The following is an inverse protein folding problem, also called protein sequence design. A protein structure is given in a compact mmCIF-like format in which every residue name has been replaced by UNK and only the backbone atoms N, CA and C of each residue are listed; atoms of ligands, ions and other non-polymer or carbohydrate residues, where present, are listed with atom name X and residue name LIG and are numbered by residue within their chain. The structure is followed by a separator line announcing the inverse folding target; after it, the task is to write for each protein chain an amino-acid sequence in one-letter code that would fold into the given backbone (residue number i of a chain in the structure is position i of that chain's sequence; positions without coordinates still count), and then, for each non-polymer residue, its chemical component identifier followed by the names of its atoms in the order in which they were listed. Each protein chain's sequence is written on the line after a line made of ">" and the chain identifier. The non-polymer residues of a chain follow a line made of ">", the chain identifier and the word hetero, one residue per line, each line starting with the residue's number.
data_IF_344705989112
#
_entry.id   IF_344705989112
#
_cell.length_a   1.000
_cell.length_b   1.000
_cell.length_c   1.000
_cell.angle_alpha   90.00
_cell.angle_beta   90.00
_cell.angle_gamma   90.00
#
_symmetry.space_group_name_H-M   'P 1'
#
loop_
_entity.id
_entity.type
_entity.pdbx_description
1 polymer ?
#
# COMPACT_ATOMS: atom_id res chain seq x y z
N UNK A 1 -26.50 18.25 5.22
CA UNK A 1 -25.15 18.21 5.85
C UNK A 1 -23.60 18.18 4.97
N UNK A 2 -23.09 19.12 5.33
CA UNK A 2 -21.71 18.88 4.35
C UNK A 2 -20.80 17.60 5.30
N UNK A 3 -20.25 17.02 4.42
CA UNK A 3 -19.29 16.39 4.84
C UNK A 3 -18.05 16.82 4.73
N UNK A 4 -17.15 16.80 6.06
CA UNK A 4 -15.85 16.71 5.76
C UNK A 4 -15.31 16.11 5.62
N UNK A 5 -13.88 16.20 4.98
CA UNK A 5 -12.92 14.93 4.85
C UNK A 5 -11.29 16.04 5.23
N UNK A 6 -10.76 14.88 6.13
CA UNK A 6 -9.51 15.50 6.76
C UNK A 6 -8.24 14.36 6.28
N UNK A 7 -7.13 14.72 6.30
CA UNK A 7 -6.41 13.48 6.24
C UNK A 7 -5.36 14.10 7.70
N UNK A 8 -5.13 13.24 8.12
CA UNK A 8 -4.52 13.66 9.43
C UNK A 8 -2.65 12.34 9.31
N UNK A 9 -1.88 12.52 10.66
CA UNK A 9 -0.60 11.71 10.61
C UNK A 9 -0.04 12.17 8.99
N UNK A 10 0.53 13.19 8.74
CA UNK A 10 1.75 13.26 7.92
C UNK A 10 3.15 13.41 8.19
N UNK A 11 3.19 13.05 9.59
CA UNK A 11 4.80 13.07 9.74
C UNK A 11 5.92 12.23 8.85
N UNK A 12 5.24 11.37 8.00
CA UNK A 12 6.17 10.54 6.54
C UNK A 12 5.99 11.43 5.42
N UNK A 13 5.19 12.55 5.30
CA UNK A 13 5.11 13.00 4.33
C UNK A 13 6.26 13.28 3.91
N UNK A 14 6.70 13.13 2.55
CA UNK A 14 7.98 13.76 1.36
C UNK A 14 8.12 13.98 0.27
N UNK A 15 8.88 14.54 -0.79
CA UNK A 15 8.99 14.60 -1.72
C UNK A 15 9.06 13.02 -2.10
N UNK A 16 8.38 11.81 -3.11
CA UNK A 16 8.47 11.00 -3.46
C UNK A 16 7.71 10.46 -4.73
N UNK A 17 7.84 9.46 -5.75
CA UNK A 17 6.90 9.31 -6.56
C UNK A 17 4.84 9.15 -5.93
N UNK A 18 4.56 9.55 -6.66
CA UNK A 18 2.66 9.78 -6.35
C UNK A 18 2.27 8.65 -5.71
N UNK A 19 2.75 7.66 -6.78
CA UNK A 19 2.29 5.90 -6.08
C UNK A 19 2.43 5.03 -5.18
N UNK A 20 3.10 5.77 -4.16
CA UNK A 20 3.56 5.92 -2.56
C UNK A 20 2.81 5.81 -1.64
N UNK A 21 1.72 6.82 -2.21
CA UNK A 21 0.76 7.32 -1.25
C UNK A 21 -0.48 5.93 -1.37
N UNK A 22 -0.36 5.73 -2.42
CA UNK A 22 -1.28 4.15 -2.78
C UNK A 22 -0.92 2.86 -2.05
N UNK A 23 0.52 2.66 -1.83
CA UNK A 23 1.16 1.69 -0.89
C UNK A 23 0.25 1.16 0.03
N UNK A 24 -0.23 2.01 1.06
CA UNK A 24 -1.03 1.62 2.22
C UNK A 24 -2.17 1.38 1.96
N UNK A 25 -2.76 1.48 1.03
CA UNK A 25 -4.69 0.90 0.53
C UNK A 25 -3.99 -0.55 -0.19
N UNK A 26 -2.90 -0.70 -0.88
CA UNK A 26 -2.43 -1.50 -2.08
C UNK A 26 -2.32 -2.99 -0.61
N UNK A 27 -1.60 -2.29 -0.10
CA UNK A 27 -0.81 -3.59 0.97
C UNK A 27 -2.27 -4.06 2.47
N UNK A 28 -3.19 -2.62 2.74
CA UNK A 28 -4.49 -2.71 3.51
C UNK A 28 -5.21 -2.91 3.04
N UNK A 29 -6.03 -1.70 3.10
CA UNK A 29 -7.83 -1.71 2.71
C UNK A 29 -8.16 -2.50 1.68
N UNK A 30 -7.33 -2.77 0.65
CA UNK A 30 -8.04 -3.21 -0.95
C UNK A 30 -7.60 -5.12 -0.78
N UNK A 31 -6.99 -5.07 0.34
CA UNK A 31 -6.54 -6.73 -0.02
C UNK A 31 -7.65 -7.13 0.07
N UNK A 32 -7.59 -8.21 -1.13
CA UNK A 32 -9.40 -9.30 -1.08
C UNK A 32 -10.61 -8.37 -1.51
N UNK A 33 -10.27 -7.04 -2.24
CA UNK A 33 -11.40 -5.85 -2.18
C UNK A 33 -10.93 -5.20 -3.87
N UNK A 34 -10.60 -5.47 -4.50
CA UNK A 34 -10.34 -5.19 -6.27
C UNK A 34 -11.19 -4.41 -6.27
N UNK A 35 -12.67 -4.39 -5.94
CA UNK A 35 -13.51 -3.46 -6.24
C UNK A 35 -12.78 -2.03 -5.49
N UNK A 36 -12.64 -1.76 -4.57
CA UNK A 36 -11.93 -0.96 -3.89
C UNK A 36 -11.26 -0.07 -4.55
N UNK A 37 -9.72 -0.66 -5.21
CA UNK A 37 -8.96 -0.47 -5.88
C UNK A 37 -9.59 0.18 -7.55
N UNK A 38 -10.02 -0.25 -7.90
CA UNK A 38 -10.65 0.53 -9.34
C UNK A 38 -11.86 1.22 -8.81
N UNK A 39 -12.92 1.65 -8.06
CA UNK A 39 -13.73 2.86 -7.74
C UNK A 39 -12.27 3.79 -7.40
N UNK A 40 -11.26 3.61 -6.60
CA UNK A 40 -10.02 4.62 -6.43
C UNK A 40 -9.62 5.31 -7.31
N UNK A 41 -9.22 5.02 -8.57
CA UNK A 41 -9.00 4.76 -9.87
C UNK A 41 -9.72 5.36 -10.75
N UNK A 42 -11.06 5.04 -10.43
CA UNK A 42 -12.08 5.95 -11.13
C UNK A 42 -12.15 7.10 -10.94
N UNK A 43 -12.82 7.47 -9.44
CA UNK A 43 -12.44 8.54 -8.89
C UNK A 43 -11.32 9.44 -8.64
N UNK A 44 -10.10 9.01 -8.77
CA UNK A 44 -8.83 9.59 -9.33
C UNK A 44 -8.86 9.89 -10.83
N UNK A 45 -9.35 9.87 -11.47
CA UNK A 45 -9.69 10.07 -12.78
C UNK A 45 -8.96 9.94 -13.91
N UNK A 46 -7.82 8.78 -13.90
CA UNK A 46 -6.55 7.72 -14.40
C UNK A 46 -6.62 6.68 -13.90
N UNK A 47 -6.37 5.38 -14.92
CA UNK A 47 -5.85 4.32 -14.39
C UNK A 47 -4.46 4.91 -14.46
N UNK A 48 -3.41 3.80 -12.92
CA UNK A 48 -2.29 3.81 -13.05
C UNK A 48 -1.18 3.50 -14.76
N UNK A 49 -0.23 4.03 -14.91
CA UNK A 49 0.44 3.62 -15.91
C UNK A 49 1.13 2.35 -16.08
N UNK A 50 1.69 1.61 -16.50
CA UNK A 50 2.65 0.58 -16.07
C UNK A 50 3.69 0.31 -15.47
N UNK A 51 4.50 2.20 -15.65
CA UNK A 51 5.58 2.24 -14.80
C UNK A 51 5.04 2.37 -13.35
N UNK A 52 3.99 3.18 -13.30
CA UNK A 52 3.13 3.34 -11.91
C UNK A 52 2.68 1.73 -11.66
N UNK A 53 2.14 1.05 -12.46
CA UNK A 53 1.81 -0.07 -11.63
C UNK A 53 3.20 -1.05 -11.15
N UNK A 54 4.44 -1.05 -11.94
CA UNK A 54 5.67 -1.70 -11.58
C UNK A 54 6.18 -1.18 -10.23
N UNK A 55 6.33 0.28 -10.45
CA UNK A 55 6.76 1.05 -8.52
C UNK A 55 5.67 0.93 -7.57
N UNK A 56 4.62 1.12 -7.62
CA UNK A 56 3.91 0.51 -6.96
C UNK A 56 4.07 -1.06 -6.51
N UNK A 57 4.30 -1.91 -7.37
CA UNK A 57 4.56 -3.47 -6.85
C UNK A 57 6.00 -3.60 -5.91
N UNK A 58 7.39 -2.79 -6.38
CA UNK A 58 8.23 -2.32 -5.88
C UNK A 58 8.48 -1.58 -4.50
N UNK A 59 7.30 -0.73 -4.19
CA UNK A 59 7.07 -0.25 -3.09
C UNK A 59 6.25 -1.16 -1.87
N UNK A 60 5.34 -1.75 -2.74
CA UNK A 60 4.56 -2.67 -1.47
C UNK A 60 5.97 -3.78 -1.11
N UNK A 61 6.56 -4.32 -1.99
CA UNK A 61 7.42 -5.36 -0.81
C UNK A 61 8.51 -4.27 0.03
N UNK A 62 9.05 -3.33 -0.42
CA UNK A 62 9.57 -2.43 0.48
C UNK A 62 9.04 -2.06 1.35
N UNK A 63 7.63 -2.06 1.29
CA UNK A 63 6.98 -1.30 2.90
C UNK A 63 6.34 -2.68 3.93
N UNK A 64 6.51 -3.90 3.10
CA UNK A 64 6.35 -5.27 3.85
C UNK A 64 7.55 -6.17 4.46
N UNK A 65 9.08 -5.53 3.72
CA UNK A 65 10.11 -5.67 4.10
C UNK A 65 10.42 -4.79 5.54
N UNK A 66 9.91 -3.39 5.36
CA UNK A 66 10.74 -2.67 6.46
C UNK A 66 9.46 -2.89 7.66
N UNK A 67 8.19 -3.38 7.53
CA UNK A 67 7.12 -3.67 8.11
C UNK A 67 8.09 -4.47 9.28
N UNK A 68 8.38 -6.23 8.60
CA UNK A 68 9.08 -7.13 9.33
C UNK A 68 9.98 -6.61 9.89
N UNK A 69 11.07 -5.87 9.27
CA UNK A 69 12.58 -5.55 9.72
C UNK A 69 12.07 -4.64 11.45
N UNK A 70 11.47 -4.36 11.56
CA UNK A 70 10.89 -3.13 12.27
C UNK A 70 9.65 -3.78 13.49
N UNK A 71 9.06 -4.99 12.92
CA UNK A 71 7.98 -5.55 13.79
C UNK A 71 9.18 -6.70 14.80
N UNK A 72 9.66 -7.45 13.89
CA UNK A 72 10.65 -8.40 14.74
C UNK A 72 10.96 -7.79 16.02
N UNK A 73 12.06 -6.88 15.97
CA UNK A 73 12.65 -6.24 17.21
C UNK A 73 11.78 -5.97 17.64
N UNK A 74 10.55 -5.37 17.96
CA UNK A 74 9.60 -4.15 18.60
C UNK A 74 8.52 -5.76 19.17
N UNK A 75 8.77 -6.73 18.76
CA UNK A 75 7.79 -7.86 19.19
C UNK A 75 6.05 -7.65 18.78
N UNK A 76 6.26 -7.30 17.71
CA UNK A 76 5.19 -6.72 16.91
C UNK A 76 4.10 -8.18 16.26
N UNK A 77 4.06 -8.92 16.62
CA UNK A 77 3.37 -10.17 15.49
C UNK A 77 2.22 -9.57 14.18
N UNK A 78 1.89 -8.62 14.47
CA UNK A 78 0.42 -7.99 13.51
C UNK A 78 1.47 -7.88 12.50
N UNK A 79 2.21 -6.63 13.20
CA UNK A 79 3.08 -5.87 11.55
C UNK A 79 4.00 -6.93 10.91
N UNK A 80 4.81 -8.30 11.42
CA UNK A 80 5.38 -9.07 11.12
C UNK A 80 4.09 -9.75 10.02
N UNK A 81 3.15 -9.87 10.85
CA UNK A 81 2.37 -11.51 10.33
C UNK A 81 1.54 -10.88 8.16
N UNK A 82 1.16 -9.40 8.86
CA UNK A 82 0.82 -8.45 7.63
C UNK A 82 1.96 -8.22 6.58
N UNK A 83 3.57 -7.94 6.57
CA UNK A 83 4.31 -8.17 5.68
C UNK A 83 4.84 -9.21 5.54
N UNK A 84 4.68 -10.19 6.27
CA UNK A 84 4.66 -11.87 5.33
C UNK A 84 3.62 -12.09 4.69
N UNK A 85 2.19 -11.90 4.74
CA UNK A 85 1.34 -12.02 3.83
C UNK A 85 1.11 -11.19 2.42
N UNK A 86 1.90 -9.98 2.50
CA UNK A 86 2.17 -9.10 1.52
C UNK A 86 2.89 -9.57 0.51
N UNK A 87 4.53 -10.02 0.93
CA UNK A 87 5.30 -10.54 0.16
C UNK A 87 4.75 -12.11 -0.61
N UNK A 88 3.91 -12.93 0.51
CA UNK A 88 3.29 -14.03 0.09
C UNK A 88 2.34 -13.97 -1.44
N UNK A 89 1.45 -12.73 -0.98
CA UNK A 89 0.39 -12.27 -2.39
C UNK A 89 0.87 -11.97 -3.48
N UNK A 90 2.33 -11.00 -3.24
CA UNK A 90 3.34 -10.62 -4.56
C UNK A 90 4.48 -11.34 -5.23
N UNK A 91 4.38 -12.85 -4.32
CA UNK A 91 5.70 -13.76 -5.04
C UNK A 91 4.23 -14.63 -6.28
N UNK A 92 3.50 -14.70 -5.60
CA UNK A 92 2.06 -15.48 -6.56
C UNK A 92 1.76 -14.88 -7.64
N UNK A 93 1.80 -13.47 -7.85
CA UNK A 93 1.63 -12.60 -8.74
C UNK A 93 2.92 -12.55 -9.56
N UNK A 94 3.99 -12.76 -9.80
CA UNK A 94 5.24 -12.46 -10.63
C UNK A 94 5.44 -14.09 -11.03
N UNK A 95 5.05 -15.39 -10.37
CA UNK A 95 4.81 -15.93 -11.04
C UNK A 95 3.53 -16.56 -12.81
#
# INVERSE_FOLDING_TARGET
>A
MVQVFGAIDLERARPHAAVADVVPLACGSWVGRPDLQHAFFEGYGRPLTAREQWALRCLCVLDAVSAISWGVPNGDDEIVARGQATLARLEVQAA
#
